data_IF_370101908987
#
_entry.id   IF_370101908987
#
_cell.length_a   1.000
_cell.length_b   1.000
_cell.length_c   1.000
_cell.angle_alpha   90.00
_cell.angle_beta   90.00
_cell.angle_gamma   90.00
#
_symmetry.space_group_name_H-M   'P 1'
#
loop_
_entity.id
_entity.type
_entity.pdbx_description
1 polymer ?
#
# COMPACT_ATOMS: atom_id res chain seq x y z
N UNK A 1 -6.31 14.91 -16.76
CA UNK A 1 -4.88 14.13 -17.02
C UNK A 1 -4.05 14.20 -17.61
N UNK A 2 -4.64 13.44 -18.88
CA UNK A 2 -3.43 13.93 -20.01
C UNK A 2 -2.62 15.22 -19.98
N UNK A 3 -2.85 16.86 -19.95
CA UNK A 3 -2.57 17.93 -19.49
C UNK A 3 -1.14 17.66 -18.77
N UNK A 4 -1.26 17.11 -17.74
CA UNK A 4 -0.22 16.50 -16.48
C UNK A 4 0.65 15.47 -17.09
N UNK A 5 0.63 14.92 -18.29
CA UNK A 5 1.38 13.67 -18.56
C UNK A 5 1.05 12.27 -18.26
N UNK A 6 -0.02 12.39 -17.91
CA UNK A 6 -0.84 10.85 -17.23
C UNK A 6 -1.66 10.28 -18.52
N UNK A 7 -0.81 9.00 -19.04
CA UNK A 7 -1.68 8.25 -20.38
C UNK A 7 -2.02 7.29 -20.36
N UNK A 8 -2.73 6.52 -19.53
CA UNK A 8 -2.93 5.34 -18.65
C UNK A 8 -3.59 5.26 -17.54
N UNK A 9 -4.67 4.22 -17.13
CA UNK A 9 -4.89 4.15 -16.02
C UNK A 9 -5.54 3.02 -16.14
N UNK A 10 -6.08 2.47 -14.80
CA UNK A 10 -7.16 1.04 -14.58
C UNK A 10 -7.88 1.42 -13.00
N UNK A 11 -9.29 0.96 -13.06
CA UNK A 11 -9.83 0.48 -12.69
C UNK A 11 -10.39 -0.60 -12.71
N UNK A 12 -10.72 -1.70 -11.89
CA UNK A 12 -11.67 -2.74 -12.07
C UNK A 12 -12.20 -2.77 -10.57
N UNK A 13 -13.73 -3.44 -10.94
CA UNK A 13 -14.39 -2.92 -9.80
C UNK A 13 -14.17 -4.46 -8.75
N UNK A 14 -14.08 -4.36 -7.78
CA UNK A 14 -14.07 -5.28 -6.64
C UNK A 14 -15.38 -5.61 -6.53
N UNK A 15 -15.31 -6.08 -5.19
CA UNK A 15 -16.75 -7.11 -4.33
C UNK A 15 -16.71 -6.27 -3.03
N UNK A 16 -16.07 -4.91 -2.70
CA UNK A 16 -16.52 -4.01 -1.74
C UNK A 16 -18.14 -3.97 -1.61
N UNK A 17 -18.64 -3.94 -0.48
CA UNK A 17 -20.17 -3.90 -0.65
C UNK A 17 -20.44 -2.39 -0.92
N UNK A 18 -19.64 -1.32 -0.27
CA UNK A 18 -19.92 0.07 -0.49
C UNK A 18 -19.42 0.60 -1.41
N UNK A 19 -18.87 -0.21 -2.67
CA UNK A 19 -18.26 0.07 -3.94
C UNK A 19 -17.09 1.07 -4.26
N UNK A 20 -16.22 0.65 -3.25
CA UNK A 20 -14.99 1.09 -3.20
C UNK A 20 -14.04 0.49 -3.81
N UNK A 21 -13.58 0.73 -4.60
CA UNK A 21 -12.57 0.43 -5.14
C UNK A 21 -11.09 1.17 -5.71
N UNK A 22 -10.35 0.43 -5.73
CA UNK A 22 -9.02 1.26 -6.17
C UNK A 22 -8.29 0.88 -7.24
N UNK A 23 -7.31 2.24 -7.49
CA UNK A 23 -7.44 3.04 -9.54
C UNK A 23 -5.98 2.92 -9.28
N UNK A 24 -5.19 3.09 -10.72
CA UNK A 24 -3.98 3.65 -10.95
C UNK A 24 -4.12 4.14 -12.06
N UNK A 25 -3.59 5.56 -11.81
CA UNK A 25 -3.54 5.95 -13.30
C UNK A 25 -1.62 6.52 -13.22
N UNK A 26 -1.26 6.11 -14.46
CA UNK A 26 0.02 6.66 -14.79
C UNK A 26 1.09 7.22 -15.95
N UNK A 27 1.68 7.98 -16.04
CA UNK A 27 2.57 8.61 -17.03
C UNK A 27 3.18 7.19 -17.59
N UNK A 28 3.08 5.58 -17.50
CA UNK A 28 3.87 4.89 -18.35
C UNK A 28 2.52 3.88 -18.56
N UNK A 29 2.79 3.31 -19.75
CA UNK A 29 1.55 1.79 -20.19
C UNK A 29 2.05 0.50 -19.15
N UNK A 30 0.21 0.67 -19.26
CA UNK A 30 -0.15 -0.02 -18.24
C UNK A 30 -0.22 -1.43 -18.63
N UNK A 31 0.55 -2.64 -18.92
CA UNK A 31 0.81 -3.75 -19.90
C UNK A 31 -0.23 -4.67 -19.12
N UNK A 32 -0.35 -4.96 -17.78
CA UNK A 32 -1.09 -6.09 -17.43
C UNK A 32 -1.75 -5.52 -16.24
N UNK A 33 -3.07 -5.85 -15.59
CA UNK A 33 -3.93 -5.53 -14.68
C UNK A 33 -4.59 -6.71 -14.17
N UNK A 34 -5.00 -6.17 -13.34
CA UNK A 34 -5.89 -7.71 -12.56
C UNK A 34 -6.16 -7.17 -11.18
N UNK A 35 -7.12 -8.19 -9.81
CA UNK A 35 -7.39 -8.41 -9.00
C UNK A 35 -6.93 -9.39 -7.89
N UNK A 36 -6.15 -8.92 -7.08
CA UNK A 36 -6.13 -10.28 -6.15
C UNK A 36 -6.91 -10.39 -4.87
N UNK A 37 -8.18 -11.22 -4.57
CA UNK A 37 -8.91 -11.44 -3.88
C UNK A 37 -8.67 -11.66 -2.34
N UNK A 38 -8.78 -11.03 -1.07
CA UNK A 38 -8.10 -11.39 0.24
C UNK A 38 -8.63 -12.17 0.92
N UNK A 39 -7.99 -13.39 1.26
CA UNK A 39 -8.93 -14.62 1.81
C UNK A 39 -8.32 -14.21 3.10
N UNK A 40 -9.41 -14.08 4.24
CA UNK A 40 -9.22 -14.03 5.74
C UNK A 40 -9.37 -15.65 6.32
N UNK A 41 -8.64 -15.57 7.44
CA UNK A 41 -8.47 -16.90 8.17
C UNK A 41 -9.46 -16.59 9.38
N UNK A 42 -9.81 -17.73 10.32
CA UNK A 42 -11.03 -18.01 10.95
C UNK A 42 -12.53 -17.86 10.96
N UNK A 43 -12.71 -16.93 11.72
CA UNK A 43 -14.01 -16.27 11.44
C UNK A 43 -14.78 -15.31 10.83
N UNK A 44 -13.25 -14.98 10.15
CA UNK A 44 -13.60 -13.65 8.71
C UNK A 44 -13.73 -14.22 7.59
N UNK A 45 -13.55 -15.93 7.30
CA UNK A 45 -13.26 -16.58 5.78
C UNK A 45 -14.27 -16.16 5.15
N UNK A 46 -15.79 -15.79 5.57
CA UNK A 46 -16.46 -14.92 4.36
C UNK A 46 -16.42 -13.71 4.36
N UNK A 47 -15.87 -12.96 4.83
CA UNK A 47 -16.10 -11.37 4.67
C UNK A 47 -15.16 -11.08 3.26
N UNK A 48 -15.83 -10.03 2.44
CA UNK A 48 -15.50 -9.51 1.55
C UNK A 48 -14.41 -8.18 1.65
N UNK A 49 -13.64 -7.93 1.35
CA UNK A 49 -12.83 -6.69 1.37
C UNK A 49 -12.24 -5.86 -0.04
N UNK A 50 -11.98 -4.69 -0.41
CA UNK A 50 -10.86 -4.24 -1.30
C UNK A 50 -10.03 -5.23 -1.36
N UNK A 51 -10.18 -5.54 -2.86
CA UNK A 51 -8.73 -6.51 -3.36
C UNK A 51 -7.91 -5.46 -3.73
N UNK A 52 -6.59 -6.57 -3.88
CA UNK A 52 -5.32 -5.42 -3.66
C UNK A 52 -5.45 -5.54 -5.87
N UNK A 53 -5.21 -4.26 -6.08
CA UNK A 53 -5.01 -4.04 -7.56
C UNK A 53 -3.77 -4.10 -8.29
N UNK A 54 -3.29 -5.33 -8.29
CA UNK A 54 -2.27 -5.59 -9.06
C UNK A 54 -1.54 -4.82 -10.86
N UNK A 55 -0.86 -4.01 -11.36
CA UNK A 55 -0.50 -3.49 -12.38
C UNK A 55 1.29 -3.50 -12.72
N UNK A 56 1.22 -3.97 -13.65
CA UNK A 56 2.31 -4.09 -14.71
C UNK A 56 2.69 -2.23 -15.26
N UNK A 57 3.45 -2.11 -15.16
CA UNK A 57 4.29 -0.65 -15.53
C UNK A 57 5.50 -1.52 -16.80
N UNK A 58 5.27 -0.72 -17.97
CA UNK A 58 6.28 -0.52 -19.06
C UNK A 58 6.91 0.68 -19.11
N UNK A 59 8.50 0.81 -18.44
CA UNK A 59 9.20 1.92 -18.39
C UNK A 59 10.38 1.55 -19.16
N UNK A 60 10.57 2.11 -20.13
CA UNK A 60 11.91 2.02 -20.83
C UNK A 60 12.42 0.45 -21.09
N UNK A 61 11.56 -0.54 -21.48
CA UNK A 61 11.70 -1.91 -21.82
C UNK A 61 11.21 -2.92 -20.12
N UNK A 62 11.76 -1.87 -19.34
CA UNK A 62 11.70 -2.87 -17.98
C UNK A 62 10.27 -2.54 -17.53
N UNK A 63 10.01 -4.15 -16.95
CA UNK A 63 8.38 -4.37 -16.07
C UNK A 63 8.71 -3.70 -14.63
N UNK A 64 8.17 -2.91 -14.27
CA UNK A 64 7.22 -2.33 -12.59
C UNK A 64 6.17 -3.13 -12.22
N UNK A 65 6.16 -3.77 -10.84
CA UNK A 65 4.72 -4.33 -10.36
C UNK A 65 4.36 -3.12 -9.53
N UNK A 66 2.81 -2.52 -9.56
CA UNK A 66 2.21 -1.76 -8.51
C UNK A 66 1.30 -2.84 -7.95
N UNK A 67 1.55 -2.73 -6.62
CA UNK A 67 0.47 -3.38 -5.82
C UNK A 67 -0.08 -2.24 -5.10
N UNK A 68 -1.47 -2.06 -5.82
CA UNK A 68 -2.27 -0.70 -4.79
C UNK A 68 -3.54 -1.12 -3.57
N UNK A 69 -3.33 -1.02 -2.62
CA UNK A 69 -3.64 -1.66 -1.64
C UNK A 69 -5.07 -1.09 -0.24
N UNK A 70 -5.76 -1.12 -0.35
CA UNK A 70 -6.61 -0.69 0.75
C UNK A 70 -7.79 -1.34 1.92
N UNK A 71 -6.36 -1.34 2.58
CA UNK A 71 -6.86 -3.33 3.84
C UNK A 71 -8.43 -2.63 4.50
N UNK A 72 -8.53 -3.51 5.14
CA UNK A 72 -9.55 -3.39 6.45
C UNK A 72 -9.17 -2.47 7.28
N UNK A 73 -10.35 -2.03 7.43
CA UNK A 73 -9.87 -0.45 8.71
C UNK A 73 -9.88 -0.79 10.03
N UNK A 74 -9.10 0.11 10.96
CA UNK A 74 -8.81 -0.10 12.48
C UNK A 74 -10.88 -0.48 12.96
N UNK A 75 -11.64 -0.44 12.51
CA UNK A 75 -12.84 -0.70 12.95
C UNK A 75 -12.82 -2.61 12.99
N UNK A 76 -12.43 -3.48 12.10
CA UNK A 76 -12.29 -4.99 11.86
C UNK A 76 -10.86 -5.28 12.77
N UNK A 77 -11.52 -6.54 13.21
CA UNK A 77 -9.71 -7.34 13.88
C UNK A 77 -8.33 -6.82 13.24
N UNK A 78 -7.18 -6.94 13.98
CA UNK A 78 -6.17 -6.83 13.10
C UNK A 78 -5.72 -7.87 12.42
N UNK A 79 -5.84 -9.13 12.64
CA UNK A 79 -6.10 -10.32 11.69
C UNK A 79 -6.61 -10.20 10.43
N UNK A 80 -7.09 -9.60 10.24
CA UNK A 80 -7.59 -9.22 8.80
C UNK A 80 -6.48 -8.25 8.00
N UNK A 81 -6.39 -7.49 8.71
CA UNK A 81 -4.91 -6.56 7.91
C UNK A 81 -2.80 -7.62 7.90
N UNK A 82 -2.84 -8.73 9.07
CA UNK A 82 -2.16 -9.55 8.86
C UNK A 82 -2.27 -10.26 7.56
N UNK A 83 -3.63 -11.04 7.59
CA UNK A 83 -3.88 -11.95 6.48
C UNK A 83 -3.93 -11.16 5.07
N UNK A 84 -4.29 -9.72 5.08
CA UNK A 84 -4.06 -9.11 3.67
C UNK A 84 -2.47 -8.74 3.53
N UNK A 85 -1.67 -8.38 4.13
CA UNK A 85 -0.14 -8.29 4.45
C UNK A 85 0.59 -9.89 3.86
N UNK A 86 -0.21 -10.58 4.65
CA UNK A 86 0.68 -12.46 3.91
C UNK A 86 0.09 -12.37 2.62
N UNK A 87 -1.21 -12.09 1.71
CA UNK A 87 -1.59 -12.40 0.85
C UNK A 87 -0.77 -11.03 0.11
N UNK A 88 -0.89 -10.19 0.14
CA UNK A 88 0.49 -9.34 -0.41
C UNK A 88 1.75 -9.46 -0.51
N UNK A 89 2.53 -10.04 0.34
CA UNK A 89 3.68 -10.49 0.27
C UNK A 89 4.04 -12.00 -0.04
N UNK A 90 3.25 -13.07 -0.17
CA UNK A 90 2.66 -14.24 -1.14
C UNK A 90 2.84 -13.82 -2.35
N UNK A 91 2.44 -12.44 -3.51
CA UNK A 91 2.42 -12.10 -4.34
C UNK A 91 3.79 -12.01 -5.12
N UNK A 92 4.94 -11.66 -4.31
CA UNK A 92 5.89 -11.33 -4.72
C UNK A 92 6.76 -12.83 -5.21
N UNK A 93 6.58 -14.18 -5.14
CA UNK A 93 6.79 -15.48 -5.34
C UNK A 93 6.60 -15.61 -6.49
N UNK A 94 5.35 -14.51 -6.89
CA UNK A 94 5.31 -15.34 -8.55
C UNK A 94 5.43 -14.61 -9.63
N UNK A 95 6.76 -13.22 -9.50
CA UNK A 95 7.72 -12.88 -10.56
C UNK A 95 8.87 -12.43 -9.94
N UNK A 96 9.56 -12.38 -10.49
CA UNK A 96 10.86 -11.57 -10.03
C UNK A 96 10.81 -10.07 -10.49
N UNK A 97 10.15 -9.20 -10.69
CA UNK A 97 10.00 -8.13 -11.12
C UNK A 97 10.71 -6.68 -10.12
N UNK A 98 11.11 -5.78 -10.33
CA UNK A 98 10.98 -4.61 -9.00
C UNK A 98 9.53 -4.33 -8.67
N UNK A 99 9.14 -4.25 -7.10
CA UNK A 99 7.39 -3.91 -6.87
C UNK A 99 7.41 -3.03 -6.09
N UNK A 100 6.46 -2.43 -6.03
CA UNK A 100 6.05 -1.27 -5.25
C UNK A 100 4.80 -1.71 -4.79
N UNK A 101 4.34 -1.70 -3.24
CA UNK A 101 3.10 -2.20 -2.61
C UNK A 101 3.12 -0.44 -1.97
N UNK A 102 1.88 0.09 -2.65
CA UNK A 102 1.64 1.55 -1.60
C UNK A 102 0.10 1.70 -1.40
N UNK A 103 -0.63 2.20 -0.64
CA UNK A 103 -2.09 3.11 -0.20
C UNK A 103 -2.27 3.00 1.11
N UNK A 104 -3.38 2.63 1.32
CA UNK A 104 -3.94 2.87 2.60
C UNK A 104 -3.84 0.87 3.47
N UNK A 105 -2.52 1.26 4.13
CA UNK A 105 -2.32 -0.66 5.07
C UNK A 105 -3.52 -0.31 5.74
N UNK A 106 -3.87 0.69 6.98
CA UNK A 106 -5.00 1.04 7.73
C UNK A 106 -4.25 0.35 8.94
N UNK A 107 -3.50 -0.31 9.31
CA UNK A 107 -2.34 -0.31 10.49
C UNK A 107 -2.21 0.64 11.35
N UNK A 108 -2.77 0.98 12.57
CA UNK A 108 -2.50 1.89 13.72
C UNK A 108 -1.25 1.72 14.23
N UNK A 109 -1.06 2.78 14.84
CA UNK A 109 0.21 2.97 15.25
C UNK A 109 0.24 1.76 17.06
N UNK A 110 -1.06 1.42 17.59
CA UNK A 110 -1.10 0.52 18.79
C UNK A 110 -1.15 -0.85 18.12
N UNK A 111 -1.53 -1.20 17.25
CA UNK A 111 -1.64 -2.40 16.63
C UNK A 111 0.22 -2.62 16.27
N UNK A 112 0.66 -1.81 15.05
CA UNK A 112 2.21 -2.15 15.08
C UNK A 112 2.97 -1.66 16.37
N UNK A 113 2.91 -1.15 17.51
CA UNK A 113 3.55 -1.26 18.46
C UNK A 113 3.63 -2.55 19.59
N UNK A 114 2.18 -3.01 19.42
CA UNK A 114 2.07 -4.24 20.01
C UNK A 114 2.45 -5.48 19.31
N UNK A 115 2.34 -5.27 18.11
CA UNK A 115 2.46 -6.65 17.40
C UNK A 115 3.79 -7.15 16.32
N UNK A 116 4.56 -5.63 15.83
CA UNK A 116 5.86 -5.05 15.07
C UNK A 116 5.40 -5.36 13.33
N UNK A 117 3.79 -5.02 13.43
CA UNK A 117 3.68 -5.20 12.29
C UNK A 117 4.71 -5.12 10.89
N UNK A 118 4.49 -3.66 10.74
CA UNK A 118 5.37 -3.06 9.62
C UNK A 118 6.90 -3.61 9.59
N UNK A 119 7.90 -4.14 10.84
CA UNK A 119 8.94 -4.49 11.11
C UNK A 119 8.55 -5.87 10.53
N UNK A 120 7.63 -7.04 11.04
CA UNK A 120 7.36 -8.40 10.39
C UNK A 120 7.75 -8.23 8.68
N UNK A 121 6.84 -7.51 7.88
CA UNK A 121 7.18 -7.03 6.88
C UNK A 121 8.75 -6.65 6.10
N UNK A 122 9.37 -6.51 6.90
CA UNK A 122 10.80 -6.20 6.39
C UNK A 122 11.96 -7.29 5.89
N UNK A 123 11.33 -8.26 6.04
CA UNK A 123 11.64 -10.04 5.45
C UNK A 123 11.46 -9.76 3.89
N UNK A 124 11.00 -8.83 3.24
CA UNK A 124 10.23 -9.26 1.69
C UNK A 124 10.19 -7.47 1.75
N UNK A 125 10.27 -6.65 1.97
CA UNK A 125 9.88 -5.05 1.97
C UNK A 125 10.52 -4.08 2.43
N UNK A 126 11.28 -3.64 1.92
CA UNK A 126 11.67 -2.26 2.45
C UNK A 126 10.37 -1.06 3.04
N UNK A 127 10.27 -0.51 3.91
CA UNK A 127 9.00 0.13 4.25
C UNK A 127 9.80 1.74 4.76
N UNK A 128 9.21 2.18 3.82
CA UNK A 128 9.33 3.80 3.58
C UNK A 128 9.29 4.51 5.40
N UNK A 129 8.66 4.55 5.78
CA UNK A 129 8.69 5.08 7.20
C UNK A 129 9.70 4.72 8.05
N UNK A 130 9.97 3.50 7.95
CA UNK A 130 11.20 2.92 8.64
C UNK A 130 12.70 3.20 8.11
N UNK A 131 12.64 3.11 7.00
CA UNK A 131 13.96 3.41 6.19
C UNK A 131 14.43 4.30 5.68
N UNK A 132 13.72 5.19 5.75
CA UNK A 132 14.00 6.72 4.75
C UNK A 132 13.44 7.71 4.95
N UNK A 133 12.82 7.90 6.17
CA UNK A 133 12.17 9.09 6.68
C UNK A 133 11.97 9.29 8.80
N UNK A 134 13.18 9.61 8.56
CA UNK A 134 13.66 10.00 10.22
C UNK A 134 12.57 11.36 10.76
N UNK A 135 11.94 12.17 10.32
CA UNK A 135 11.26 13.04 10.82
C UNK A 135 9.82 13.09 10.22
N UNK A 136 8.81 12.19 9.95
CA UNK A 136 7.86 11.60 9.91
C UNK A 136 7.02 11.29 10.55
N UNK A 137 6.13 12.11 10.99
CA UNK A 137 4.95 11.67 12.32
C UNK A 137 4.18 10.65 11.87
N UNK A 138 4.01 10.86 10.95
CA UNK A 138 2.52 9.67 10.40
C UNK A 138 2.03 10.20 9.22
N UNK A 139 0.73 9.37 8.55
CA UNK A 139 0.00 10.14 7.26
C UNK A 139 -0.93 10.64 7.64
N UNK A 140 -1.53 9.99 8.64
CA UNK A 140 -2.95 10.64 9.06
C UNK A 140 -2.95 11.34 10.59
N UNK A 141 -3.29 12.32 10.83
CA UNK A 141 -3.84 12.50 12.52
C UNK A 141 -4.74 12.08 13.16
N UNK A 142 -4.84 10.97 13.93
CA UNK A 142 -6.03 10.36 14.75
C UNK A 142 -6.57 11.47 15.82
N UNK A 143 -7.41 12.78 15.66
CA UNK A 143 -8.02 13.43 16.43
C UNK A 143 -8.38 13.14 18.06
N UNK A 144 -8.84 11.77 17.95
CA UNK A 144 -9.50 11.15 19.14
C UNK A 144 -8.57 11.10 19.95
N UNK A 145 -8.14 9.82 19.75
CA UNK A 145 -6.38 9.48 20.50
C UNK A 145 -5.07 10.53 20.44
N UNK A 146 -5.26 11.74 19.67
CA UNK A 146 -4.20 12.70 19.65
C UNK A 146 -2.92 12.27 19.28
N UNK A 147 -2.82 11.02 18.06
CA UNK A 147 -1.50 10.48 17.20
C UNK A 147 -1.82 10.44 16.00
N UNK A 148 -0.28 10.49 15.27
CA UNK A 148 0.09 10.66 14.66
C UNK A 148 0.11 9.09 13.85
N UNK A 149 -0.47 8.61 13.03
CA UNK A 149 -0.39 6.42 12.00
C UNK A 149 0.15 7.06 11.01
N UNK A 150 1.11 5.95 10.95
CA UNK A 150 1.59 5.41 9.28
C UNK A 150 -0.03 4.57 8.52
N UNK A 151 -0.95 5.15 8.51
CA UNK A 151 -2.18 3.80 7.93
C UNK A 151 -1.23 4.22 6.01
N UNK A 152 -1.26 5.10 5.66
CA UNK A 152 -1.08 5.17 4.22
C UNK A 152 1.27 4.94 4.06
N UNK A 153 1.42 4.20 3.73
CA UNK A 153 2.74 4.02 3.22
C UNK A 153 3.15 3.58 2.08
N UNK A 154 4.29 3.31 1.93
CA UNK A 154 5.10 2.64 0.87
C UNK A 154 6.43 1.46 0.65
N UNK A 155 5.92 0.61 0.18
CA UNK A 155 6.64 -0.92 0.04
C UNK A 155 7.22 -0.91 -0.77
N UNK A 156 8.83 -1.07 -1.21
CA UNK A 156 9.77 -1.92 -1.92
C UNK A 156 9.85 -3.21 -1.53
N UNK A 157 10.37 -3.87 -2.83
CA UNK A 157 10.69 -5.10 -2.85
C UNK A 157 12.15 -5.27 -2.38
N UNK A 158 12.55 -6.13 -1.73
CA UNK A 158 13.75 -6.04 -1.55
C UNK A 158 14.13 -6.95 -2.39
N UNK A 159 15.50 -7.39 -2.62
CA UNK A 159 16.51 -7.75 -3.66
C UNK A 159 16.06 -7.96 -5.31
N UNK A 160 15.10 -6.94 -5.78
CA UNK A 160 14.79 -6.64 -6.62
C UNK A 160 14.99 -5.64 -7.91
N UNK A 161 16.43 -4.85 -7.25
CA UNK A 161 16.88 -3.43 -8.03
C UNK A 161 16.31 -2.59 -7.60
N UNK A 162 15.33 -2.69 -7.02
CA UNK A 162 14.86 -1.21 -6.40
C UNK A 162 14.58 -0.91 -5.04
N UNK A 163 15.43 0.59 -4.42
CA UNK A 163 15.75 0.98 -3.43
C UNK A 163 15.30 2.56 -3.27
N UNK A 164 14.80 2.89 -2.00
CA UNK A 164 14.52 4.28 -2.04
C UNK A 164 16.48 4.92 -1.85
N UNK A 165 16.01 6.37 -2.27
CA UNK A 165 17.17 7.39 -2.33
C UNK A 165 17.37 7.86 -0.64
N UNK A 166 18.47 7.97 -0.23
CA UNK A 166 18.42 7.73 1.29
C UNK A 166 17.99 9.79 1.38
N UNK A 167 17.17 9.86 2.41
CA UNK A 167 16.74 11.37 2.78
C UNK A 167 15.62 11.63 1.84
N UNK A 168 14.76 11.23 0.80
CA UNK A 168 13.91 11.68 -0.26
C UNK A 168 12.47 11.21 0.27
N UNK A 169 12.32 10.05 1.58
CA UNK A 169 10.85 10.17 1.78
C UNK A 169 10.59 11.37 2.24
N UNK A 170 9.53 11.97 2.27
CA UNK A 170 9.15 12.70 2.80
C UNK A 170 7.31 12.72 2.89
N UNK A 171 6.28 13.28 4.48
CA UNK A 171 5.03 13.62 4.31
C UNK A 171 5.02 14.61 3.57
N UNK A 172 4.50 14.70 2.28
CA UNK A 172 4.19 16.41 1.39
C UNK A 172 2.50 16.84 2.26
N UNK A 173 2.97 18.10 2.61
CA UNK A 173 2.51 18.83 3.39
C UNK A 173 1.76 20.36 2.21
N UNK A 174 0.20 20.17 1.93
CA UNK A 174 0.27 21.43 1.45
C UNK A 174 -0.12 23.09 2.07
N UNK A 175 0.03 24.31 1.98
CA UNK A 175 0.17 25.14 2.28
C UNK A 175 -1.84 25.34 2.90
N UNK A 176 -2.54 24.76 2.91
CA UNK A 176 -4.28 24.28 3.12
C UNK A 176 -4.16 23.29 3.95
N UNK A 177 -3.33 22.31 4.42
CA UNK A 177 -3.38 21.38 5.05
C UNK A 177 -2.81 21.99 6.77
N UNK A 178 -2.47 23.27 6.81
CA UNK A 178 -2.05 23.67 8.29
C UNK A 178 -3.68 23.80 8.70
N UNK A 179 -4.20 22.77 9.66
CA UNK A 179 -4.86 22.86 10.66
C UNK A 179 -4.19 23.19 12.03
N UNK A 180 -4.52 23.86 12.84
CA UNK A 180 -3.93 24.82 13.91
C UNK A 180 -4.33 23.98 15.09
#
# INVERSE_FOLDING_TARGET
LKPYGYIDSVLIEGKDYRGIDTALISRFNIIDSKLHYIKFSGEFESRDTRPILDATLEINGEKLKIYNVHFPSGFHDVSMRIDSLDVLSGLLNRHNYPTIALGDFNVNTKEDNKLNIYKSQEVFWSVAHIYACDDCKGSYYYNYGKTWEFLDTIFLSKGRGISYIDDTVEIYRTKSNSYN
#
